data_IF_057956776412
#
_entry.id   IF_057956776412
#
_cell.length_a   1.000
_cell.length_b   1.000
_cell.length_c   1.000
_cell.angle_alpha   90.00
_cell.angle_beta   90.00
_cell.angle_gamma   90.00
#
_symmetry.space_group_name_H-M   'P 1'
#
loop_
_entity.id
_entity.type
_entity.pdbx_description
1 polymer ?
#
# COMPACT_ATOMS: atom_id res chain seq x y z
N UNK A 1 2.90 30.69 -12.28
CA UNK A 1 2.78 31.31 -10.45
C UNK A 1 2.25 30.50 -9.69
N UNK A 2 2.85 29.32 -8.31
CA UNK A 2 3.07 28.44 -8.22
C UNK A 2 2.16 28.59 -6.99
N UNK A 3 1.60 27.63 -6.75
CA UNK A 3 0.25 27.34 -5.72
C UNK A 3 0.81 26.58 -4.95
N UNK A 4 1.00 27.37 -3.73
CA UNK A 4 1.43 26.78 -2.36
C UNK A 4 0.25 25.87 -2.02
N UNK A 5 0.08 25.02 -1.66
CA UNK A 5 -1.09 24.00 -1.13
C UNK A 5 -0.86 24.32 0.27
N UNK A 6 -1.05 25.20 0.81
CA UNK A 6 -0.87 25.37 2.56
C UNK A 6 -1.82 24.34 3.31
N UNK A 7 -0.97 23.45 3.84
CA UNK A 7 -1.93 21.97 4.48
C UNK A 7 -2.73 22.40 5.60
N UNK A 8 -3.77 22.99 5.78
CA UNK A 8 -4.66 23.59 7.11
C UNK A 8 -4.68 21.86 7.57
N UNK A 9 -4.63 22.15 9.00
CA UNK A 9 -4.74 20.85 9.92
C UNK A 9 -5.92 19.95 9.54
N UNK A 10 -7.24 21.08 9.12
CA UNK A 10 -8.41 20.56 8.74
C UNK A 10 -8.14 19.16 7.32
N UNK A 11 -7.38 18.95 6.62
CA UNK A 11 -7.24 18.37 5.74
C UNK A 11 -6.56 17.07 6.33
N UNK A 12 -5.84 16.85 6.73
CA UNK A 12 -5.01 15.91 7.82
C UNK A 12 -6.28 15.55 8.25
N UNK A 13 -7.42 15.57 9.06
CA UNK A 13 -8.03 14.98 9.62
C UNK A 13 -8.58 14.73 8.95
N UNK A 14 -9.85 14.93 7.66
CA UNK A 14 -10.38 14.72 6.67
C UNK A 14 -9.94 13.33 6.19
N UNK A 15 -8.41 13.62 5.86
CA UNK A 15 -7.55 12.11 5.27
C UNK A 15 -7.35 10.83 5.92
N UNK A 16 -6.98 11.03 7.22
CA UNK A 16 -6.86 10.33 8.13
C UNK A 16 -7.80 9.34 8.01
N UNK A 17 -9.37 9.96 8.32
CA UNK A 17 -10.25 9.24 8.48
C UNK A 17 -10.85 8.28 7.10
N UNK A 18 -10.74 9.12 5.73
CA UNK A 18 -11.00 8.11 4.35
C UNK A 18 -9.86 7.23 4.73
N UNK A 19 -8.74 7.37 4.80
CA UNK A 19 -7.64 6.25 4.96
C UNK A 19 -8.08 5.17 5.62
N UNK A 20 -8.68 5.00 6.81
CA UNK A 20 -9.70 4.01 8.15
C UNK A 20 -10.42 3.97 6.85
N UNK A 21 -11.52 4.65 6.84
CA UNK A 21 -12.63 4.02 5.94
C UNK A 21 -12.51 2.97 5.36
N UNK A 22 -11.47 3.19 4.33
CA UNK A 22 -11.28 2.49 2.69
C UNK A 22 -10.84 1.78 3.38
N UNK A 23 -9.81 1.78 4.46
CA UNK A 23 -9.03 0.06 5.18
C UNK A 23 -9.91 -1.10 5.73
N UNK A 24 -11.29 -0.05 6.49
CA UNK A 24 -12.39 -0.74 6.60
C UNK A 24 -13.06 -1.85 5.37
N UNK A 25 -13.44 -0.80 4.79
CA UNK A 25 -14.13 -1.21 3.15
C UNK A 25 -13.49 -2.53 2.75
N UNK A 26 -12.41 -2.41 2.54
CA UNK A 26 -11.52 -3.61 2.13
C UNK A 26 -11.09 -4.58 2.70
N UNK A 27 -11.58 -4.86 4.21
CA UNK A 27 -11.79 -5.56 4.60
C UNK A 27 -10.76 -5.74 6.04
N UNK A 28 -9.62 -4.77 6.32
CA UNK A 28 -8.97 -4.68 7.76
C UNK A 28 -9.58 -4.79 9.01
N UNK A 29 -9.30 -5.58 9.65
CA UNK A 29 -10.33 -4.99 11.57
C UNK A 29 -9.47 -4.24 11.96
N UNK A 30 -10.42 -3.51 12.91
CA UNK A 30 -9.67 -2.27 13.74
C UNK A 30 -8.16 -2.73 14.71
N UNK A 31 -7.90 -3.76 14.84
CA UNK A 31 -6.25 -4.07 15.62
C UNK A 31 -5.74 -4.04 14.29
N UNK A 32 -5.94 -4.72 13.69
CA UNK A 32 -4.92 -4.43 12.29
C UNK A 32 -4.80 -3.34 12.00
N UNK A 33 -6.12 -2.04 11.66
CA UNK A 33 -5.58 -1.29 11.21
C UNK A 33 -5.05 -0.33 12.38
N UNK A 34 -5.15 -0.46 13.51
CA UNK A 34 -4.87 0.24 14.81
C UNK A 34 -3.05 -0.01 14.85
N UNK A 35 -2.50 -1.19 14.38
CA UNK A 35 -1.33 -1.88 14.50
C UNK A 35 -0.37 -1.09 13.05
N UNK A 36 -0.90 -1.30 11.85
CA UNK A 36 -0.68 -0.41 10.89
C UNK A 36 0.03 0.92 10.95
N UNK A 37 -1.58 1.32 11.57
CA UNK A 37 -1.56 3.11 12.10
C UNK A 37 -0.01 3.42 12.81
N UNK A 38 -0.34 2.65 14.05
CA UNK A 38 0.84 3.11 15.23
C UNK A 38 2.28 2.83 14.35
N UNK A 39 2.90 1.85 13.95
CA UNK A 39 4.11 1.64 13.20
C UNK A 39 4.00 2.44 12.26
N UNK A 40 3.53 2.71 11.29
CA UNK A 40 3.41 3.09 9.88
C UNK A 40 2.38 4.59 9.34
N UNK A 41 2.45 6.14 10.26
CA UNK A 41 1.55 6.54 10.67
C UNK A 41 1.17 7.53 9.28
N UNK A 42 2.45 7.47 8.35
CA UNK A 42 2.55 8.14 6.99
C UNK A 42 1.44 7.46 6.13
N UNK A 43 0.99 6.48 6.36
CA UNK A 43 -0.35 6.26 5.59
C UNK A 43 -1.44 7.00 5.75
N UNK A 44 -1.42 7.74 6.70
CA UNK A 44 -2.30 8.66 6.95
C UNK A 44 -2.35 9.83 6.02
N UNK A 45 -0.57 9.88 5.53
CA UNK A 45 -1.09 10.83 4.33
C UNK A 45 -0.96 11.07 2.96
N UNK A 46 -0.84 9.33 2.64
CA UNK A 46 -1.19 8.94 1.35
C UNK A 46 -2.44 9.23 0.72
N UNK A 47 -2.24 9.41 -1.02
CA UNK A 47 -3.47 9.88 -1.22
C UNK A 47 -3.99 8.73 -2.00
N UNK A 48 -5.18 8.44 -1.65
CA UNK A 48 -5.70 7.18 -1.85
C UNK A 48 -6.67 7.24 -3.27
N UNK A 49 -6.67 7.15 -4.17
CA UNK A 49 -7.59 7.66 -5.01
C UNK A 49 -6.17 7.48 -5.94
N UNK A 50 -5.05 7.80 -6.04
CA UNK A 50 -3.87 7.79 -6.60
C UNK A 50 -2.60 7.04 -6.40
N UNK A 51 -2.78 6.10 -4.85
CA UNK A 51 -1.21 5.54 -4.12
C UNK A 51 -2.16 4.17 -3.52
N UNK A 52 -2.94 4.56 -2.33
CA UNK A 52 -2.84 3.44 -1.58
C UNK A 52 -4.27 2.67 -2.29
N UNK A 53 -5.20 2.99 -2.88
CA UNK A 53 -6.09 1.99 -3.12
C UNK A 53 -5.43 1.76 -4.48
N UNK A 54 -4.93 1.84 -5.63
CA UNK A 54 -4.92 1.33 -7.13
C UNK A 54 -3.26 0.15 -6.56
N UNK A 55 -2.27 0.21 -5.62
CA UNK A 55 -1.45 -0.51 -5.10
C UNK A 55 -2.09 -1.45 -4.36
N UNK A 56 -3.02 -1.27 -3.46
CA UNK A 56 -3.47 -2.13 -2.68
C UNK A 56 -4.72 -3.10 -3.61
N UNK A 57 -5.11 -2.96 -4.37
CA UNK A 57 -5.91 -3.52 -5.75
C UNK A 57 -5.16 -4.35 -6.37
N UNK A 58 -3.60 -3.87 -7.00
CA UNK A 58 -3.09 -4.61 -7.71
C UNK A 58 -2.44 -5.67 -6.83
N UNK A 59 -1.97 -5.67 -5.71
CA UNK A 59 -1.39 -6.82 -4.95
C UNK A 59 -2.49 -7.72 -4.81
N UNK A 60 -4.44 -7.51 -4.52
CA UNK A 60 -5.08 -8.46 -4.41
C UNK A 60 -5.36 -9.26 -6.10
N UNK A 61 -5.23 -8.34 -7.11
CA UNK A 61 -5.42 -9.11 -8.14
C UNK A 61 -4.31 -9.97 -8.33
N UNK A 62 -3.19 -9.92 -8.04
CA UNK A 62 -2.37 -10.58 -7.97
C UNK A 62 -2.07 -12.44 -6.83
N UNK A 63 -3.82 -12.16 -6.07
CA UNK A 63 -3.77 -13.05 -4.99
C UNK A 63 -3.81 -13.11 -3.67
N UNK A 64 -3.13 -11.76 -3.22
CA UNK A 64 -2.65 -11.24 -1.85
C UNK A 64 -4.74 -10.87 -1.04
N UNK A 65 -3.76 -11.69 -0.14
CA UNK A 65 -4.90 -11.03 1.15
C UNK A 65 -5.24 -9.45 1.41
N UNK A 66 -6.25 -8.67 1.72
CA UNK A 66 -5.48 -7.13 2.16
C UNK A 66 -4.98 -7.23 3.76
N UNK A 67 -4.83 -7.92 4.18
CA UNK A 67 -3.80 -8.64 5.25
C UNK A 67 -2.91 -8.56 4.89
N UNK A 68 -2.48 -9.17 3.95
CA UNK A 68 -1.06 -9.35 3.36
C UNK A 68 -1.10 -8.54 3.04
N UNK A 69 -1.33 -7.47 2.44
CA UNK A 69 -0.86 -6.13 1.69
C UNK A 69 -0.93 -5.41 3.12
N UNK A 70 -1.08 -5.17 3.84
CA UNK A 70 -1.12 -4.46 5.34
C UNK A 70 0.38 -5.02 5.63
N UNK A 71 0.44 -6.46 5.70
CA UNK A 71 1.68 -6.50 6.23
C UNK A 71 3.10 -6.38 5.44
N UNK A 72 2.69 -6.37 3.96
CA UNK A 72 4.18 -6.07 3.26
C UNK A 72 4.04 -4.24 3.52
N UNK A 73 3.14 -3.67 3.24
CA UNK A 73 3.42 -2.20 4.12
C UNK A 73 4.33 -2.17 5.42
N UNK A 74 4.11 -2.78 5.99
CA UNK A 74 4.63 -2.25 7.37
C UNK A 74 6.34 -2.83 7.42
N UNK A 75 6.44 -3.78 6.40
CA UNK A 75 7.93 -4.23 6.61
C UNK A 75 8.52 -3.22 5.34
N UNK A 76 7.99 -2.93 4.44
CA UNK A 76 8.38 -2.16 3.23
C UNK A 76 7.43 -1.13 3.09
N UNK A 77 7.37 0.23 4.08
CA UNK A 77 6.92 1.82 3.88
C UNK A 77 7.22 2.21 2.29
N UNK A 78 8.33 2.02 1.78
CA UNK A 78 8.72 2.73 0.17
C UNK A 78 7.96 2.17 -0.88
N UNK A 79 7.52 0.77 -0.84
CA UNK A 79 6.45 0.65 -1.60
C UNK A 79 5.61 1.58 -1.92
N UNK A 80 5.00 2.19 -0.72
CA UNK A 80 3.86 3.56 -1.73
C UNK A 80 4.46 4.59 -1.90
N UNK A 81 5.67 4.91 -1.91
CA UNK A 81 6.99 5.71 -2.86
C UNK A 81 7.06 5.04 -4.08
N UNK A 82 6.81 4.05 -4.55
CA UNK A 82 7.17 3.82 -5.76
C UNK A 82 6.09 3.90 -6.65
N UNK A 83 6.26 4.19 -7.72
CA UNK A 83 4.89 4.40 -9.02
C UNK A 83 4.85 2.66 -9.24
N UNK A 84 3.34 2.86 -9.60
CA UNK A 84 2.45 1.16 -9.28
C UNK A 84 2.97 0.87 -10.81
N UNK A 85 2.91 2.02 -12.08
CA UNK A 85 2.71 1.01 -13.16
C UNK A 85 4.31 1.27 -13.70
N UNK A 86 5.24 1.93 -13.30
CA UNK A 86 6.41 2.08 -13.91
C UNK A 86 7.95 1.30 -12.77
N UNK A 87 7.41 1.19 -12.07
CA UNK A 87 8.02 0.63 -10.89
C UNK A 87 7.51 -1.14 -10.31
N UNK A 88 6.64 -0.61 -9.76
CA UNK A 88 5.96 -1.90 -9.15
C UNK A 88 5.79 -3.14 -10.25
N UNK A 89 4.98 -2.62 -11.22
CA UNK A 89 4.29 -3.80 -12.38
C UNK A 89 5.42 -4.17 -13.39
N UNK A 90 6.37 -3.29 -13.86
CA UNK A 90 7.43 -4.32 -14.09
C UNK A 90 8.58 -5.39 -13.67
N UNK A 91 8.52 -4.73 -12.28
CA UNK A 91 9.23 -5.91 -11.54
C UNK A 91 8.74 -6.60 -11.10
N UNK A 92 7.19 -6.74 -10.69
CA UNK A 92 6.34 -8.08 -10.41
C UNK A 92 6.32 -8.70 -12.00
N UNK A 93 6.18 -8.34 -13.06
CA UNK A 93 5.84 -9.01 -14.44
C UNK A 93 7.44 -10.08 -14.36
N UNK A 94 8.56 -9.31 -14.46
CA UNK A 94 9.77 -9.40 -14.51
C UNK A 94 9.98 -10.82 -13.39
N UNK A 95 9.54 -10.76 -12.42
CA UNK A 95 9.61 -12.16 -11.57
C UNK A 95 8.62 -12.77 -12.09
N UNK A 96 7.77 -12.74 -12.32
CA UNK A 96 6.64 -13.63 -12.83
C UNK A 96 7.15 -14.53 -14.19
N UNK A 97 7.96 -13.80 -14.96
CA UNK A 97 8.70 -14.35 -16.30
C UNK A 97 9.76 -15.41 -15.47
N UNK A 98 10.23 -15.49 -14.11
CA UNK A 98 11.31 -16.05 -14.03
C UNK A 98 10.70 -17.03 -13.17
N UNK A 99 9.52 -17.26 -12.37
CA UNK A 99 8.65 -17.67 -11.35
C UNK A 99 7.26 -18.45 -11.68
N UNK A 100 7.14 -18.29 -12.96
CA UNK A 100 5.68 -18.75 -13.47
C UNK A 100 4.48 -19.15 -12.71
N UNK A 101 3.90 -17.92 -11.83
CA UNK A 101 2.83 -17.55 -11.03
C UNK A 101 2.79 -16.73 -10.07
N UNK A 102 1.81 -16.28 -10.00
CA UNK A 102 1.85 -15.14 -9.28
C UNK A 102 2.03 -15.28 -7.70
N UNK A 103 1.59 -16.64 -7.71
CA UNK A 103 1.18 -17.00 -6.42
C UNK A 103 3.36 -17.27 -6.16
N UNK A 104 4.06 -17.61 -6.51
CA UNK A 104 5.66 -18.01 -6.46
C UNK A 104 6.45 -16.50 -6.12
N UNK A 105 5.60 -15.28 -6.69
CA UNK A 105 6.18 -14.44 -7.09
C UNK A 105 6.06 -13.50 -5.21
N UNK A 106 4.55 -14.17 -4.66
CA UNK A 106 4.31 -13.52 -3.76
C UNK A 106 4.28 -14.29 -2.69
N UNK A 107 4.93 -15.23 -2.40
CA UNK A 107 5.90 -15.98 -1.54
C UNK A 107 7.39 -15.29 -1.44
N UNK A 108 7.88 -15.01 -2.70
CA UNK A 108 9.33 -14.14 -2.32
C UNK A 108 8.60 -13.09 -2.30
N UNK A 109 8.03 -11.84 -2.16
CA UNK A 109 7.47 -10.77 -1.77
C UNK A 109 7.64 -10.61 0.10
N UNK A 110 6.56 -11.65 -0.12
CA UNK A 110 6.69 -12.00 1.68
C UNK A 110 8.07 -12.41 2.50
N UNK A 111 8.52 -13.39 1.83
CA UNK A 111 10.01 -13.75 2.08
C UNK A 111 11.29 -12.79 2.04
N UNK A 112 11.12 -11.88 1.08
CA UNK A 112 12.32 -10.80 1.04
C UNK A 112 11.81 -9.82 2.20
N UNK A 113 12.77 -9.86 3.09
CA UNK A 113 13.29 -8.04 3.47
C UNK A 113 14.10 -7.45 2.35
N UNK A 114 13.64 -7.00 1.27
CA UNK A 114 13.91 -6.06 0.82
C UNK A 114 14.64 -4.90 1.55
N UNK A 115 15.55 -5.45 1.95
CA UNK A 115 16.27 -4.21 2.35
C UNK A 115 17.73 -3.40 1.30
#
# INVERSE_FOLDING_TARGET
QSRAIKVCRANFYTNAGLVISLLQEKGLEKPQIKKLISSLPVVLTCKIETNLEPKMNYFIEMGASVSDFADIILKQPTILSYALDSTIHPAVEALREVMGSNENVWIILKASRLN
#
